data_IF_904873268283
#
_entry.id   IF_904873268283
#
_cell.length_a   1.000
_cell.length_b   1.000
_cell.length_c   1.000
_cell.angle_alpha   90.00
_cell.angle_beta   90.00
_cell.angle_gamma   90.00
#
_symmetry.space_group_name_H-M   'P 1'
#
loop_
_entity.id
_entity.type
_entity.pdbx_description
1 polymer ?
#
# COMPACT_ATOMS: atom_id res chain seq x y z
N UNK A 1 -7.98 16.46 7.83
CA UNK A 1 -7.91 15.41 6.54
C UNK A 1 -8.53 14.40 7.68
N UNK A 2 -9.81 13.53 6.93
CA UNK A 2 -10.69 12.50 7.63
C UNK A 2 -9.51 11.63 7.41
N UNK A 3 -9.75 10.67 8.32
CA UNK A 3 -9.45 9.30 8.77
C UNK A 3 -10.14 8.12 7.54
N UNK A 4 -9.04 7.42 6.49
CA UNK A 4 -9.98 6.68 5.61
C UNK A 4 -9.84 5.11 6.31
N UNK A 5 -9.40 4.75 7.12
CA UNK A 5 -9.55 3.64 7.51
C UNK A 5 -9.40 4.04 9.22
N UNK A 6 -10.44 3.25 9.54
CA UNK A 6 -11.01 3.43 11.19
C UNK A 6 -10.45 2.37 11.89
N UNK A 7 -10.04 1.74 12.78
CA UNK A 7 -9.68 0.78 13.74
C UNK A 7 -10.15 0.94 15.27
N UNK A 8 -10.77 -0.15 15.25
CA UNK A 8 -11.56 0.22 16.71
C UNK A 8 -10.49 -0.33 17.47
N UNK A 9 -10.77 0.37 19.00
CA UNK A 9 -9.77 -0.24 20.34
C UNK A 9 -9.85 -1.65 20.72
N UNK A 10 -9.03 -2.23 20.75
CA UNK A 10 -8.89 -3.79 21.04
C UNK A 10 -8.16 -4.41 20.16
N UNK A 11 -8.26 -3.43 18.46
CA UNK A 11 -8.27 -4.74 17.52
C UNK A 11 -6.23 -5.48 17.52
N UNK A 12 -6.46 -6.01 16.93
CA UNK A 12 -5.33 -6.89 16.81
C UNK A 12 -4.50 -6.19 15.86
N UNK A 13 -3.15 -7.07 15.79
CA UNK A 13 -1.94 -6.20 14.76
C UNK A 13 -2.54 -7.02 13.56
N UNK A 14 -3.51 -8.21 13.69
CA UNK A 14 -3.75 -8.57 12.36
C UNK A 14 -5.25 -7.94 11.66
N UNK A 15 -5.81 -7.68 12.41
CA UNK A 15 -6.97 -7.21 12.16
C UNK A 15 -6.51 -5.29 11.52
N UNK A 16 -5.80 -5.22 11.79
CA UNK A 16 -5.38 -3.47 11.15
C UNK A 16 -5.10 -3.95 9.72
N UNK A 17 -3.94 -4.93 9.56
CA UNK A 17 -3.44 -5.69 8.46
C UNK A 17 -4.36 -6.00 7.34
N UNK A 18 -5.29 -7.08 7.81
CA UNK A 18 -6.80 -7.14 6.84
C UNK A 18 -7.47 -5.59 6.38
N UNK A 19 -7.75 -4.78 7.08
CA UNK A 19 -8.32 -3.89 6.74
C UNK A 19 -7.29 -2.50 5.63
N UNK A 20 -6.06 -2.57 6.39
CA UNK A 20 -4.62 -2.31 4.93
C UNK A 20 -4.61 -2.80 3.74
N UNK A 21 -4.74 -4.31 4.02
CA UNK A 21 -5.09 -5.04 2.21
C UNK A 21 -5.88 -4.97 1.77
N UNK A 22 -7.15 -4.71 2.31
CA UNK A 22 -8.54 -4.27 1.67
C UNK A 22 -8.74 -2.94 0.97
N UNK A 23 -7.76 -2.30 1.88
CA UNK A 23 -7.86 -0.49 1.45
C UNK A 23 -6.97 -0.33 0.03
N UNK A 24 -5.63 -1.48 0.12
CA UNK A 24 -4.77 -1.33 -1.20
C UNK A 24 -5.60 -1.71 -2.16
N UNK A 25 -6.13 -2.88 -2.00
CA UNK A 25 -6.67 -4.19 -3.04
C UNK A 25 -7.98 -3.47 -4.00
N UNK A 26 -9.01 -2.73 -2.61
CA UNK A 26 -10.16 -1.79 -3.38
C UNK A 26 -9.58 -0.74 -4.00
N UNK A 27 -8.45 0.02 -3.45
CA UNK A 27 -8.62 1.19 -4.23
C UNK A 27 -7.22 0.83 -5.71
N UNK A 28 -6.53 -0.63 -5.86
CA UNK A 28 -5.71 -0.80 -6.89
C UNK A 28 -3.97 -0.50 -6.46
N UNK A 29 -3.81 -0.34 -5.63
CA UNK A 29 -2.55 0.45 -5.28
C UNK A 29 -1.31 -0.89 -5.40
N UNK A 30 -1.58 -1.57 -5.47
CA UNK A 30 -0.78 -2.59 -5.50
C UNK A 30 -0.22 -3.43 -7.20
N UNK A 31 0.60 -3.74 -7.32
CA UNK A 31 1.03 -4.16 -8.93
C UNK A 31 1.35 -6.01 -8.23
N UNK A 32 0.70 -6.86 -9.44
CA UNK A 32 1.19 -7.96 -9.50
C UNK A 32 2.19 -8.78 -8.19
N UNK A 33 2.42 -9.22 -8.06
CA UNK A 33 1.19 -10.60 -7.63
C UNK A 33 -0.50 -10.10 -6.48
N UNK A 34 -1.26 -10.53 -6.82
CA UNK A 34 -2.57 -10.14 -5.90
C UNK A 34 -3.20 -11.87 -5.77
N UNK A 35 -4.25 -11.84 -4.56
CA UNK A 35 -4.61 -10.88 -4.00
C UNK A 35 -3.25 -10.18 -3.15
N UNK A 36 -3.07 -9.31 -2.43
CA UNK A 36 -2.46 -8.49 -1.50
C UNK A 36 -2.10 -9.21 0.04
N UNK A 37 -3.44 -9.90 0.51
CA UNK A 37 -3.54 -10.63 1.68
C UNK A 37 -2.45 -11.92 1.74
N UNK A 38 -2.05 -11.38 3.08
CA UNK A 38 -0.77 -12.36 3.80
C UNK A 38 0.52 -12.24 3.35
N UNK A 39 0.71 -10.62 2.51
CA UNK A 39 1.94 -10.95 1.68
C UNK A 39 2.65 -9.34 2.24
N UNK A 40 3.61 -8.70 2.02
CA UNK A 40 4.07 -7.48 1.88
C UNK A 40 3.61 -6.76 0.45
N UNK A 41 3.18 -5.82 0.26
CA UNK A 41 2.34 -5.44 -1.12
C UNK A 41 3.63 -4.56 -1.61
N UNK A 42 3.55 -4.77 -3.06
CA UNK A 42 4.18 -4.07 -3.83
C UNK A 42 3.32 -2.88 -4.22
N UNK A 43 3.99 -1.55 -4.30
CA UNK A 43 3.24 -0.38 -4.51
C UNK A 43 3.55 -0.22 -5.72
N UNK A 44 1.90 0.55 -6.22
CA UNK A 44 2.58 1.67 -7.82
C UNK A 44 3.38 2.29 -7.23
N UNK A 45 4.31 2.39 -7.99
CA UNK A 45 5.16 3.82 -8.29
C UNK A 45 4.88 4.88 -9.49
N UNK A 46 4.41 5.83 -8.66
CA UNK A 46 4.20 7.19 -9.63
C UNK A 46 4.99 7.11 -10.80
N UNK A 47 4.24 7.48 -11.82
CA UNK A 47 5.70 7.44 -13.22
C UNK A 47 6.37 9.06 -12.61
N UNK A 48 6.51 9.84 -12.11
CA UNK A 48 6.74 10.94 -11.79
C UNK A 48 8.32 10.74 -10.93
N UNK A 49 8.34 9.53 -10.19
CA UNK A 49 10.01 9.12 -9.93
C UNK A 49 10.93 8.49 -10.90
N UNK A 50 11.02 9.44 -11.15
CA UNK A 50 12.39 9.20 -12.60
C UNK A 50 13.93 9.87 -11.59
N UNK A 51 14.22 8.60 -11.09
CA UNK A 51 15.38 9.06 -10.44
C UNK A 51 16.37 9.47 -11.57
N UNK A 52 16.28 10.91 -11.81
CA UNK A 52 17.76 11.40 -12.30
C UNK A 52 18.96 11.33 -11.95
N UNK A 53 19.44 9.94 -11.87
CA UNK A 53 21.08 9.67 -11.56
C UNK A 53 21.70 10.94 -13.16
N UNK A 54 21.83 11.95 -12.58
CA UNK A 54 22.76 12.49 -13.48
C UNK A 54 23.94 11.73 -13.90
N UNK A 55 23.98 11.89 -15.41
CA UNK A 55 25.39 11.13 -15.86
C UNK A 55 26.17 12.33 -15.32
N UNK A 56 27.32 12.23 -14.82
CA UNK A 56 28.20 13.04 -14.43
C UNK A 56 29.00 12.76 -15.83
N UNK A 57 28.98 14.01 -16.62
CA UNK A 57 30.02 14.12 -17.58
C UNK A 57 31.73 14.12 -17.05
#
# INVERSE_FOLDING_TARGET
MEAVITINPGATKWDIREKVWDYIEAKNLANFPRPVHNRIPNFKVGHFWRFRVLQFD
#
